data_IF_293230815945
#
_entry.id   IF_293230815945
#
_cell.length_a   1.000
_cell.length_b   1.000
_cell.length_c   1.000
_cell.angle_alpha   90.00
_cell.angle_beta   90.00
_cell.angle_gamma   90.00
#
_symmetry.space_group_name_H-M   'P 1'
#
loop_
_entity.id
_entity.type
_entity.pdbx_description
1 polymer ?
#
# COMPACT_ATOMS: atom_id res chain seq x y z
N UNK A 1 21.67 -14.37 -9.08
CA UNK A 1 20.56 -15.67 -10.20
C UNK A 1 19.70 -16.17 -9.22
N UNK A 2 18.20 -16.69 -9.67
CA UNK A 2 17.34 -17.13 -8.86
C UNK A 2 17.59 -18.60 -8.48
N UNK A 3 17.52 -19.09 -7.40
CA UNK A 3 17.48 -20.76 -7.64
C UNK A 3 16.42 -21.22 -7.34
N UNK A 4 15.83 -22.16 -7.71
CA UNK A 4 14.44 -23.00 -7.12
C UNK A 4 14.29 -24.44 -6.60
N UNK A 5 14.06 -24.51 -5.23
CA UNK A 5 13.96 -25.76 -4.89
C UNK A 5 12.51 -26.47 -4.65
N UNK A 6 12.09 -27.56 -5.13
CA UNK A 6 11.03 -28.21 -4.59
C UNK A 6 11.08 -29.75 -3.63
N UNK A 7 10.63 -29.43 -2.48
CA UNK A 7 10.47 -29.77 -1.21
C UNK A 7 9.23 -30.66 -0.92
N UNK A 8 9.47 -31.80 -0.40
CA UNK A 8 7.99 -32.51 0.00
C UNK A 8 7.62 -31.98 1.51
N UNK A 9 6.81 -32.10 2.59
CA UNK A 9 6.30 -31.60 3.53
C UNK A 9 7.89 -32.47 4.45
N UNK A 10 7.89 -33.63 4.15
CA UNK A 10 9.04 -34.64 4.79
C UNK A 10 10.55 -34.26 4.78
N UNK A 11 10.60 -33.80 3.78
CA UNK A 11 12.20 -33.50 3.17
C UNK A 11 12.37 -31.88 3.69
N UNK A 12 11.50 -31.30 4.07
CA UNK A 12 11.68 -29.75 4.61
C UNK A 12 12.12 -30.19 6.35
N UNK A 13 11.49 -31.24 6.94
CA UNK A 13 11.88 -31.36 8.10
C UNK A 13 13.43 -32.19 7.88
N UNK A 14 13.55 -32.88 7.46
CA UNK A 14 14.82 -33.33 7.11
C UNK A 14 16.10 -32.64 6.82
N UNK A 15 15.71 -31.73 6.07
CA UNK A 15 16.80 -30.36 6.24
C UNK A 15 16.82 -29.05 7.13
N UNK A 16 15.83 -29.24 8.25
CA UNK A 16 16.02 -28.46 9.31
C UNK A 16 16.98 -29.34 10.22
N UNK A 17 16.78 -30.64 10.50
CA UNK A 17 17.28 -31.65 11.69
C UNK A 17 19.02 -31.77 11.05
N UNK A 18 18.91 -31.86 9.21
CA UNK A 18 20.59 -31.60 8.91
C UNK A 18 21.21 -30.67 9.03
N UNK A 19 20.74 -28.91 9.64
CA UNK A 19 21.05 -27.80 9.38
C UNK A 19 21.56 -27.31 10.84
N UNK A 20 20.87 -28.42 11.84
CA UNK A 20 20.27 -28.23 13.09
C UNK A 20 19.73 -26.81 13.63
N UNK A 21 18.46 -26.60 13.02
CA UNK A 21 17.89 -25.09 13.00
C UNK A 21 16.51 -25.71 13.66
N UNK A 22 16.04 -24.53 14.22
CA UNK A 22 14.69 -24.54 14.91
C UNK A 22 13.58 -23.47 14.05
N UNK A 23 12.77 -23.84 13.80
CA UNK A 23 12.00 -22.96 13.48
C UNK A 23 10.95 -21.93 14.44
N UNK A 24 10.91 -20.73 14.54
CA UNK A 24 10.03 -19.98 15.32
C UNK A 24 8.50 -20.33 14.67
N UNK A 25 7.66 -19.97 15.77
CA UNK A 25 6.38 -20.23 15.55
C UNK A 25 6.03 -18.88 14.18
N UNK A 26 5.99 -18.37 14.13
CA UNK A 26 5.97 -17.26 12.77
C UNK A 26 6.29 -17.48 11.19
N UNK A 27 7.22 -18.47 11.56
CA UNK A 27 7.94 -19.56 10.24
C UNK A 27 7.14 -19.44 9.41
N UNK A 28 7.22 -19.78 8.38
CA UNK A 28 6.50 -20.27 6.87
C UNK A 28 6.32 -21.66 6.96
N UNK A 29 7.88 -22.56 7.51
CA UNK A 29 8.26 -23.88 7.47
C UNK A 29 7.80 -24.30 8.79
N UNK A 30 7.02 -23.84 9.98
CA UNK A 30 6.87 -24.16 11.09
C UNK A 30 5.79 -25.44 11.17
N UNK A 31 4.96 -25.18 10.09
CA UNK A 31 4.09 -26.56 9.75
C UNK A 31 4.60 -28.05 9.52
N UNK A 32 5.84 -27.83 8.77
CA UNK A 32 6.50 -29.11 8.43
C UNK A 32 7.39 -29.31 9.60
N UNK A 33 7.26 -28.56 10.97
CA UNK A 33 8.53 -28.99 11.79
C UNK A 33 8.14 -30.23 12.76
N UNK A 34 6.65 -30.61 12.80
CA UNK A 34 6.36 -31.87 12.97
C UNK A 34 6.12 -33.34 12.21
N UNK A 35 6.46 -33.08 10.92
CA UNK A 35 6.58 -34.44 10.29
C UNK A 35 7.60 -35.15 9.89
N UNK A 36 7.00 -36.23 9.27
CA UNK A 36 8.34 -37.17 9.43
C UNK A 36 9.48 -37.29 8.34
N UNK A 37 10.53 -36.99 9.11
CA UNK A 37 11.63 -36.50 7.96
C UNK A 37 12.01 -37.84 6.87
N UNK A 38 11.75 -36.99 5.49
CA UNK A 38 12.27 -38.35 4.72
C UNK A 38 13.72 -37.55 3.72
N UNK A 39 14.27 -38.91 3.73
CA UNK A 39 15.62 -38.46 3.19
C UNK A 39 15.88 -37.32 1.79
N UNK A 40 17.01 -36.25 2.38
CA UNK A 40 17.26 -35.17 1.39
C UNK A 40 18.68 -35.13 1.90
N UNK A 41 19.62 -34.47 0.33
CA UNK A 41 20.78 -34.23 0.79
C UNK A 41 20.92 -32.53 1.50
N UNK A 42 21.73 -32.61 2.59
CA UNK A 42 21.40 -31.39 3.30
C UNK A 42 21.71 -30.02 2.28
N UNK A 43 20.89 -29.26 2.02
CA UNK A 43 21.76 -28.34 0.68
C UNK A 43 22.44 -27.00 1.23
N UNK A 44 23.88 -26.96 0.54
CA UNK A 44 24.59 -25.99 1.12
C UNK A 44 24.55 -24.36 0.22
N UNK A 45 25.26 -23.29 0.16
CA UNK A 45 25.27 -22.27 -0.17
C UNK A 45 24.19 -21.36 -0.07
N UNK A 46 23.62 -20.72 -0.77
CA UNK A 46 22.39 -19.88 -1.05
C UNK A 46 21.19 -20.54 0.01
N UNK A 47 21.16 -22.11 -0.25
CA UNK A 47 20.22 -22.56 0.52
C UNK A 47 20.17 -22.80 1.89
N UNK A 48 21.47 -22.55 2.60
CA UNK A 48 21.40 -22.79 4.05
C UNK A 48 21.24 -21.42 4.55
N UNK A 49 21.35 -20.21 3.51
CA UNK A 49 21.38 -19.20 4.26
C UNK A 49 19.76 -18.51 3.98
N UNK A 50 18.64 -19.47 2.85
CA UNK A 50 17.76 -19.66 2.59
C UNK A 50 16.77 -20.16 4.09
N UNK A 51 17.20 -21.05 4.31
CA UNK A 51 16.84 -21.98 5.33
C UNK A 51 16.98 -21.49 6.42
N UNK A 52 18.05 -20.42 6.80
CA UNK A 52 18.03 -19.61 8.13
C UNK A 52 17.22 -18.28 7.88
N UNK A 53 17.03 -17.65 7.11
CA UNK A 53 15.89 -17.09 6.78
C UNK A 53 14.57 -17.59 7.05
N UNK A 54 14.05 -18.10 6.72
CA UNK A 54 12.60 -19.29 6.66
C UNK A 54 12.56 -19.49 7.85
N UNK A 55 13.70 -19.88 8.69
CA UNK A 55 13.65 -20.66 10.23
C UNK A 55 13.25 -19.38 11.18
N UNK A 56 13.33 -18.82 10.83
CA UNK A 56 13.49 -16.91 12.03
C UNK A 56 13.42 -15.76 10.82
N UNK A 57 12.22 -15.74 10.18
CA UNK A 57 12.18 -14.51 9.32
C UNK A 57 11.60 -13.42 10.41
N UNK A 58 12.36 -12.09 9.74
CA UNK A 58 12.25 -10.72 10.37
C UNK A 58 11.44 -9.91 9.96
N UNK A 59 11.07 -10.39 8.90
CA UNK A 59 10.18 -9.38 7.51
C UNK A 59 9.55 -10.47 6.53
N UNK A 60 8.26 -10.57 6.57
CA UNK A 60 7.32 -11.40 5.47
C UNK A 60 6.76 -9.92 4.62
N UNK A 61 7.10 -10.09 3.20
CA UNK A 61 6.18 -9.44 2.16
C UNK A 61 4.83 -10.15 1.53
N UNK A 62 4.27 -9.94 1.42
CA UNK A 62 2.72 -10.49 1.12
C UNK A 62 2.23 -9.63 0.29
N UNK A 63 2.52 -10.20 -0.85
CA UNK A 63 1.80 -9.71 -2.52
C UNK A 63 0.30 -10.52 -2.89
N UNK A 64 -0.97 -9.57 -2.25
CA UNK A 64 -1.88 -10.65 -3.23
C UNK A 64 -2.52 -9.76 -4.33
N UNK A 65 -2.49 -10.71 -5.19
CA UNK A 65 -3.18 -10.14 -6.06
C UNK A 65 -4.43 -10.59 -6.59
N UNK A 66 -5.23 -9.65 -6.61
CA UNK A 66 -6.69 -9.81 -6.94
C UNK A 66 -7.14 -10.27 -8.59
N UNK A 67 -7.95 -11.09 -7.93
CA UNK A 67 -8.88 -11.39 -9.31
C UNK A 67 -10.15 -11.76 -9.61
N UNK A 68 -11.01 -12.50 -10.09
CA UNK A 68 -12.37 -12.20 -10.04
C UNK A 68 -12.92 -13.03 -9.19
N UNK A 69 -11.94 -14.21 -8.80
CA UNK A 69 -12.65 -15.33 -8.15
C UNK A 69 -12.04 -15.27 -6.43
N UNK A 70 -11.13 -14.20 -6.07
CA UNK A 70 -10.42 -14.23 -5.06
C UNK A 70 -9.38 -13.01 -4.94
N UNK A 71 -8.01 -13.85 -3.98
CA UNK A 71 -6.67 -13.49 -4.21
C UNK A 71 -6.01 -14.67 -4.52
N UNK A 72 -4.73 -14.25 -5.23
CA UNK A 72 -3.62 -15.08 -5.13
C UNK A 72 -2.09 -14.29 -4.61
N UNK A 73 -1.74 -15.26 -3.39
CA UNK A 73 -0.86 -14.83 -2.87
C UNK A 73 0.29 -15.24 -2.84
N UNK A 74 1.45 -14.08 -2.75
CA UNK A 74 3.29 -13.97 -3.12
C UNK A 74 3.79 -14.11 -1.88
N UNK A 75 4.44 -14.65 -1.70
CA UNK A 75 4.97 -14.63 0.16
C UNK A 75 6.28 -14.53 -0.17
N UNK A 76 7.34 -13.69 0.34
CA UNK A 76 8.86 -13.57 0.58
C UNK A 76 9.11 -13.15 1.76
N UNK A 77 10.16 -13.40 2.31
CA UNK A 77 10.94 -13.12 3.56
C UNK A 77 11.77 -13.35 3.51
N UNK A 78 12.57 -12.32 4.32
CA UNK A 78 14.00 -12.05 4.41
C UNK A 78 14.84 -11.68 6.19
N UNK A 79 15.37 -12.19 6.39
CA UNK A 79 16.23 -12.39 7.85
C UNK A 79 16.86 -11.19 7.99
N UNK A 80 17.41 -10.69 9.33
CA UNK A 80 17.70 -9.40 10.25
C UNK A 80 18.92 -8.64 8.75
N UNK A 81 19.46 -8.96 8.10
CA UNK A 81 20.59 -8.30 7.19
C UNK A 81 19.50 -7.90 6.32
N UNK A 82 19.36 -5.97 6.27
CA UNK A 82 18.76 -5.49 4.60
C UNK A 82 19.11 -5.70 3.72
N UNK A 83 20.49 -6.46 3.80
CA UNK A 83 21.75 -6.69 2.32
C UNK A 83 21.25 -8.29 1.89
N UNK A 84 20.56 -9.14 2.85
CA UNK A 84 20.10 -10.49 2.99
C UNK A 84 19.27 -10.78 1.72
N UNK A 85 19.48 -11.59 0.50
CA UNK A 85 18.35 -12.13 -0.54
C UNK A 85 17.02 -12.74 0.42
N UNK A 86 16.13 -11.82 -0.27
CA UNK A 86 14.23 -12.61 0.05
C UNK A 86 14.37 -13.91 -0.45
N UNK A 87 13.75 -15.04 0.31
CA UNK A 87 13.42 -16.43 -0.30
C UNK A 87 12.12 -15.83 -0.77
N UNK A 88 11.67 -16.65 -1.93
CA UNK A 88 9.55 -16.46 -2.12
C UNK A 88 9.46 -18.28 -1.44
N UNK A 89 8.56 -18.19 -0.96
CA UNK A 89 7.31 -19.36 -0.76
C UNK A 89 6.38 -20.12 -1.50
N UNK A 90 6.14 -20.64 -2.11
CA UNK A 90 4.95 -21.20 -2.59
C UNK A 90 4.63 -22.12 -2.05
N UNK A 91 3.20 -22.68 -2.04
CA UNK A 91 2.83 -23.82 -1.30
C UNK A 91 2.49 -24.73 -2.57
N UNK A 92 2.66 -25.98 -2.51
CA UNK A 92 2.01 -26.84 -3.20
C UNK A 92 1.98 -27.77 -2.59
N UNK A 93 0.60 -29.12 -3.49
CA UNK A 93 0.15 -30.07 -3.26
C UNK A 93 0.40 -30.87 -1.89
N UNK A 94 1.89 -31.35 -2.05
CA UNK A 94 2.38 -31.93 -1.01
C UNK A 94 3.69 -30.99 -0.56
N UNK A 95 4.03 -29.99 0.05
CA UNK A 95 5.12 -29.56 0.28
C UNK A 95 5.25 -28.05 -0.13
N UNK A 96 6.67 -27.28 -0.24
CA UNK A 96 6.93 -26.13 -0.58
C UNK A 96 7.90 -25.82 -2.26
N UNK A 97 7.34 -25.07 -2.86
CA UNK A 97 8.45 -24.66 -3.75
C UNK A 97 9.50 -23.51 -2.99
N UNK A 98 10.34 -23.23 -3.02
CA UNK A 98 11.22 -22.03 -2.55
C UNK A 98 12.08 -21.75 -3.65
N UNK A 99 12.14 -20.07 -3.60
CA UNK A 99 12.94 -19.43 -4.63
C UNK A 99 13.35 -18.52 -4.16
N UNK A 100 14.90 -18.76 -4.11
CA UNK A 100 16.09 -17.87 -3.15
C UNK A 100 16.89 -16.78 -4.14
N UNK A 101 17.34 -15.90 -3.62
CA UNK A 101 18.24 -15.18 -4.31
C UNK A 101 17.50 -13.54 -4.94
N UNK A 102 15.93 -13.43 -3.80
CA UNK A 102 15.44 -12.36 -4.80
C UNK A 102 16.31 -10.97 -3.90
N UNK A 103 16.37 -10.10 -4.82
CA UNK A 103 16.44 -8.03 -4.40
C UNK A 103 15.23 -7.70 -4.13
N UNK A 104 15.52 -6.34 -3.84
CA UNK A 104 14.43 -5.81 -3.36
C UNK A 104 13.57 -5.13 -4.61
N UNK A 105 14.40 -5.38 -5.63
CA UNK A 105 13.87 -4.65 -7.16
C UNK A 105 13.42 -6.21 -8.23
N UNK A 106 13.67 -7.33 -7.64
CA UNK A 106 12.73 -8.21 -8.23
C UNK A 106 11.44 -8.49 -7.82
N UNK A 107 11.01 -8.35 -6.06
CA UNK A 107 10.05 -8.35 -5.86
C UNK A 107 8.74 -6.77 -5.85
N UNK A 108 9.88 -5.51 -6.38
CA UNK A 108 9.18 -4.76 -6.79
C UNK A 108 8.55 -4.55 -8.34
N UNK A 109 9.78 -5.02 -8.92
CA UNK A 109 9.23 -5.72 -10.44
C UNK A 109 8.11 -6.83 -10.52
N UNK A 110 7.94 -7.86 -9.22
CA UNK A 110 6.59 -8.93 -9.30
C UNK A 110 5.22 -7.64 -8.89
N UNK A 111 5.39 -6.75 -8.20
CA UNK A 111 4.12 -5.84 -7.90
C UNK A 111 3.99 -5.02 -9.26
N UNK A 112 4.85 -4.45 -10.05
CA UNK A 112 4.77 -3.71 -11.11
C UNK A 112 4.14 -4.64 -12.42
N UNK A 113 4.70 -5.93 -12.11
CA UNK A 113 3.92 -7.18 -13.28
C UNK A 113 2.51 -7.21 -12.64
N UNK A 114 1.77 -7.38 -11.86
CA UNK A 114 0.38 -7.83 -10.97
C UNK A 114 -0.26 -6.31 -11.38
N UNK A 115 -0.11 -4.95 -11.80
CA UNK A 115 -0.85 -4.03 -11.84
C UNK A 115 -0.74 -3.55 -13.13
N UNK A 116 0.66 -4.15 -14.12
CA UNK A 116 0.88 -3.75 -14.78
C UNK A 116 1.42 -2.18 -15.00
N UNK A 117 1.65 -1.56 -13.98
CA UNK A 117 2.12 -0.67 -13.30
C UNK A 117 3.44 -0.50 -14.26
N UNK A 118 3.29 0.83 -15.31
CA UNK A 118 4.44 1.64 -16.28
C UNK A 118 3.93 2.73 -16.25
N UNK A 119 4.92 3.82 -17.61
CA UNK A 119 4.55 4.85 -17.66
C UNK A 119 3.09 5.16 -17.71
N UNK A 120 2.26 5.75 -16.84
CA UNK A 120 0.61 6.53 -17.11
C UNK A 120 0.82 7.70 -17.54
N UNK A 121 -0.74 7.99 -17.74
CA UNK A 121 -0.85 9.53 -17.78
C UNK A 121 -0.30 10.27 -16.65
N UNK A 122 0.53 11.34 -17.38
CA UNK A 122 0.77 12.31 -16.10
C UNK A 122 -0.53 13.27 -15.87
N UNK A 123 -0.26 13.42 -14.42
CA UNK A 123 -1.82 14.40 -13.95
C UNK A 123 -2.87 14.67 -13.49
N UNK A 124 -3.09 13.28 -12.37
CA UNK A 124 -4.26 13.61 -11.49
C UNK A 124 -3.34 13.34 -10.41
N UNK A 125 -3.00 14.72 -9.61
CA UNK A 125 -2.74 15.28 -8.29
C UNK A 125 -3.88 14.97 -7.08
N UNK A 126 -4.42 13.59 -6.76
CA UNK A 126 -5.27 13.59 -5.76
C UNK A 126 -4.63 12.97 -4.64
N UNK A 127 -5.37 13.15 -3.46
CA UNK A 127 -5.22 13.08 -2.05
C UNK A 127 -6.41 13.02 -1.77
N UNK A 128 -6.93 12.09 -0.94
CA UNK A 128 -7.83 12.29 0.50
C UNK A 128 -7.67 11.38 1.67
N UNK A 129 -8.14 11.88 2.81
CA UNK A 129 -8.27 10.90 4.19
C UNK A 129 -9.56 10.32 4.18
N UNK A 130 -10.06 9.39 4.47
CA UNK A 130 -11.26 8.51 4.40
C UNK A 130 -11.34 7.55 5.26
N UNK A 131 -12.54 7.43 6.33
CA UNK A 131 -12.62 6.37 7.26
C UNK A 131 -13.36 5.23 6.46
N UNK A 132 -13.22 3.89 7.67
CA UNK A 132 -13.38 2.94 6.59
C UNK A 132 -15.10 3.16 5.95
N UNK A 133 -16.39 3.85 6.71
CA UNK A 133 -17.39 4.22 6.27
C UNK A 133 -16.79 4.84 4.98
N UNK A 134 -16.05 5.90 4.97
CA UNK A 134 -15.78 6.50 3.45
C UNK A 134 -15.18 5.81 2.30
N UNK A 135 -14.61 4.74 2.87
CA UNK A 135 -14.24 4.15 1.92
C UNK A 135 -14.92 2.75 1.20
N UNK A 136 -16.31 2.45 1.98
CA UNK A 136 -17.33 1.73 1.76
C UNK A 136 -18.14 2.09 0.93
N UNK A 137 -18.48 3.60 0.98
CA UNK A 137 -19.04 4.11 0.31
C UNK A 137 -18.54 4.72 -0.95
N UNK A 138 -17.78 4.81 -1.21
CA UNK A 138 -16.82 5.27 -1.85
C UNK A 138 -16.99 4.06 -3.13
N UNK A 139 -16.18 3.08 -2.61
CA UNK A 139 -16.11 1.51 -2.90
C UNK A 139 -18.11 1.40 -3.84
N UNK A 140 -19.00 1.42 -3.22
CA UNK A 140 -20.12 1.41 -3.32
C UNK A 140 -20.58 2.11 -4.33
N UNK A 141 -20.36 3.74 -4.50
CA UNK A 141 -20.78 4.74 -5.73
C UNK A 141 -19.64 4.04 -7.23
N UNK A 142 -18.88 3.50 -6.40
CA UNK A 142 -17.74 2.84 -7.56
C UNK A 142 -18.76 1.95 -8.56
N UNK A 143 -19.26 0.77 -7.72
CA UNK A 143 -19.96 -0.29 -8.31
C UNK A 143 -21.44 0.51 -8.91
N UNK A 144 -22.07 1.45 -8.29
CA UNK A 144 -22.91 2.25 -8.62
C UNK A 144 -22.52 2.47 -10.08
N UNK A 145 -21.92 3.38 -10.73
CA UNK A 145 -21.28 3.63 -11.06
C UNK A 145 -21.29 2.67 -12.70
N UNK A 146 -20.78 1.94 -12.19
CA UNK A 146 -20.36 0.62 -12.80
C UNK A 146 -21.74 0.06 -13.30
N UNK A 147 -22.36 0.09 -12.47
CA UNK A 147 -23.73 -0.89 -13.23
C UNK A 147 -24.68 0.00 -14.09
N UNK A 148 -24.57 1.65 -13.31
CA UNK A 148 -25.16 1.98 -14.28
C UNK A 148 -24.80 2.14 -15.98
N UNK A 149 -22.99 1.67 -16.31
CA UNK A 149 -22.42 1.79 -17.57
C UNK A 149 -22.94 0.49 -18.17
N UNK A 150 -22.93 -0.38 -17.23
CA UNK A 150 -23.31 -1.81 -17.92
C UNK A 150 -24.71 -1.91 -18.35
N UNK A 151 -25.87 -1.51 -17.80
CA UNK A 151 -27.24 -1.17 -17.90
C UNK A 151 -27.17 -0.53 -19.29
N UNK A 152 -26.77 0.45 -19.26
CA UNK A 152 -26.96 1.97 -20.66
C UNK A 152 -26.63 1.08 -21.68
N UNK A 153 -25.05 0.79 -21.46
CA UNK A 153 -24.67 -0.18 -23.16
C UNK A 153 -25.46 -1.57 -23.31
N UNK A 154 -26.16 -1.90 -21.98
CA UNK A 154 -26.71 -3.30 -22.50
C UNK A 154 -28.12 -3.16 -23.34
N UNK A 155 -28.54 -2.22 -22.61
CA UNK A 155 -29.89 -0.92 -23.77
C UNK A 155 -29.71 -0.65 -24.98
N UNK A 156 -28.11 -0.32 -24.77
CA UNK A 156 -27.85 1.04 -26.36
C UNK A 156 -28.19 2.25 -25.98
N UNK A 157 -28.63 2.38 -24.60
CA UNK A 157 -29.35 3.80 -24.47
C UNK A 157 -28.45 4.63 -23.85
N UNK A 158 -28.21 6.37 -24.73
CA UNK A 158 -27.15 6.92 -24.78
C UNK A 158 -27.41 7.71 -23.08
N UNK A 159 -27.95 7.31 -22.00
CA UNK A 159 -28.20 7.91 -20.49
C UNK A 159 -28.10 7.10 -19.31
N UNK A 160 -27.33 7.33 -18.02
CA UNK A 160 -26.96 6.83 -17.35
C UNK A 160 -27.60 7.48 -15.73
N UNK A 161 -29.31 7.14 -15.00
CA UNK A 161 -29.09 7.46 -14.38
C UNK A 161 -28.01 7.48 -13.36
N UNK A 162 -27.03 8.49 -12.49
CA UNK A 162 -26.13 8.87 -11.92
C UNK A 162 -26.80 9.52 -10.36
N UNK A 163 -27.87 9.26 -10.37
CA UNK A 163 -28.66 9.88 -8.72
C UNK A 163 -28.23 8.56 -7.96
N UNK A 164 -27.27 9.20 -6.64
CA UNK A 164 -27.17 7.64 -5.55
C UNK A 164 -27.80 7.86 -4.68
N UNK A 165 -29.21 6.85 -5.06
CA UNK A 165 -29.92 6.57 -3.16
C UNK A 165 -29.09 6.33 -2.14
N UNK A 166 -29.39 6.48 -1.03
CA UNK A 166 -29.32 5.64 -0.21
C UNK A 166 -29.06 4.10 -0.06
N UNK A 167 -30.44 3.94 -0.77
CA UNK A 167 -31.02 2.83 -0.75
C UNK A 167 -30.05 1.75 -1.47
N UNK A 168 -29.47 2.64 -3.00
CA UNK A 168 -28.82 2.19 -4.05
C UNK A 168 -27.20 1.57 -3.30
N UNK A 169 -26.47 2.59 -2.29
CA UNK A 169 -25.55 2.63 -1.58
C UNK A 169 -25.64 1.02 -0.92
N UNK A 170 -26.65 0.94 0.35
CA UNK A 170 -26.56 -0.14 1.28
C UNK A 170 -27.12 -1.46 0.09
N UNK A 171 -28.00 -1.08 -1.23
CA UNK A 171 -28.20 -2.44 -1.85
C UNK A 171 -26.39 -2.88 -2.37
N UNK A 172 -25.78 -2.06 -2.70
CA UNK A 172 -23.86 -2.14 -3.09
C UNK A 172 -23.52 -2.93 -1.84
N UNK A 173 -23.14 -2.44 -1.31
CA UNK A 173 -22.51 -2.87 0.20
C UNK A 173 -22.55 -4.10 0.16
N UNK A 174 -24.26 -4.09 0.51
CA UNK A 174 -24.60 -5.59 1.21
C UNK A 174 -24.40 -6.60 0.08
N UNK A 175 -24.45 -6.69 -1.32
CA UNK A 175 -24.51 -7.28 -2.20
C UNK A 175 -22.85 -7.82 -2.30
N UNK A 176 -22.30 -6.40 -2.66
CA UNK A 176 -20.97 -6.80 -2.82
C UNK A 176 -19.88 -7.50 -1.27
N UNK A 177 -20.34 -7.16 -0.46
CA UNK A 177 -19.90 -8.24 0.90
C UNK A 177 -19.90 -9.05 0.82
N UNK A 178 -21.07 -9.81 0.01
CA UNK A 178 -21.43 -11.58 -0.13
C UNK A 178 -21.22 -11.95 -0.88
N UNK A 179 -20.76 -11.19 -2.18
CA UNK A 179 -20.53 -11.88 -3.31
C UNK A 179 -19.04 -12.40 -3.55
N UNK A 180 -18.34 -13.00 -4.68
CA UNK A 180 -17.58 -13.87 -4.69
C UNK A 180 -16.82 -13.23 -5.97
N UNK A 181 -17.87 -11.88 -6.75
CA UNK A 181 -17.04 -11.25 -7.98
C UNK A 181 -16.01 -10.57 -7.77
N UNK A 182 -14.57 -10.10 -7.70
CA UNK A 182 -13.54 -9.35 -7.67
C UNK A 182 -13.43 -8.98 -8.36
N UNK A 183 -14.15 -8.47 -9.61
CA UNK A 183 -14.42 -7.42 -11.11
C UNK A 183 -15.74 -6.17 -9.89
N UNK A 184 -16.00 -6.37 -8.92
CA UNK A 184 -16.58 -5.26 -8.43
C UNK A 184 -15.83 -4.39 -7.24
N UNK A 185 -16.12 -3.50 -7.27
CA UNK A 185 -15.35 -2.61 -5.90
C UNK A 185 -15.15 -3.11 -4.81
N UNK A 186 -16.52 -3.27 -3.79
CA UNK A 186 -16.65 -3.55 -2.95
C UNK A 186 -16.60 -5.03 -2.82
N UNK A 187 -16.57 -6.09 -3.37
CA UNK A 187 -16.32 -7.65 -3.89
C UNK A 187 -14.86 -7.34 -3.83
N UNK A 188 -13.66 -6.75 -4.22
CA UNK A 188 -12.45 -6.51 -4.96
C UNK A 188 -12.16 -6.23 -3.20
N UNK A 189 -12.31 -5.31 -2.60
CA UNK A 189 -11.78 -4.87 -1.13
C UNK A 189 -12.14 -5.25 -0.54
N UNK A 190 -13.63 -6.06 -0.19
CA UNK A 190 -13.45 -7.40 0.66
C UNK A 190 -12.32 -8.22 0.62
N UNK A 191 -11.71 -8.74 0.16
CA UNK A 191 -10.57 -9.58 -0.40
C UNK A 191 -9.00 -9.23 -0.19
N UNK A 192 -9.29 -7.71 -0.53
CA UNK A 192 -7.20 -6.80 -0.83
C UNK A 192 -7.27 -6.05 0.78
N UNK A 193 -8.32 -5.14 1.20
CA UNK A 193 -8.46 -4.28 2.38
C UNK A 193 -7.82 -5.45 3.79
N UNK A 194 -7.87 -4.65 4.87
CA UNK A 194 -8.11 -5.48 6.36
C UNK A 194 -8.80 -6.21 6.24
N UNK A 195 -9.05 -7.09 7.09
CA UNK A 195 -9.98 -8.27 7.68
C UNK A 195 -11.62 -7.49 8.25
N UNK A 196 -12.61 -7.12 8.09
CA UNK A 196 -13.68 -6.69 8.85
C UNK A 196 -13.82 -5.38 8.51
N UNK A 197 -12.69 -4.42 7.69
CA UNK A 197 -12.58 -3.11 7.90
C UNK A 197 -14.01 -2.53 7.04
N UNK A 198 -14.69 -2.88 6.15
CA UNK A 198 -16.17 -2.63 5.42
C UNK A 198 -17.08 -2.94 6.18
N UNK A 199 -17.82 -1.89 6.50
CA UNK A 199 -19.45 -2.61 7.13
C UNK A 199 -20.67 -2.23 6.56
N UNK A 200 -21.46 -2.82 6.38
CA UNK A 200 -22.41 -3.27 5.59
C UNK A 200 -23.93 -1.80 6.24
N UNK A 201 -23.19 -1.21 7.63
CA UNK A 201 -24.30 0.20 7.87
C UNK A 201 -23.36 1.19 8.13
N UNK A 202 -22.62 1.21 6.88
CA UNK A 202 -21.68 2.45 7.00
C UNK A 202 -22.07 3.14 5.63
N UNK A 203 -23.01 2.72 5.08
CA UNK A 203 -23.33 3.94 3.63
C UNK A 203 -23.77 5.42 4.06
N UNK A 204 -24.74 5.86 4.87
CA UNK A 204 -24.79 7.07 4.91
C UNK A 204 -24.20 7.99 5.78
N UNK A 205 -23.11 7.36 6.99
CA UNK A 205 -22.17 8.14 7.14
C UNK A 205 -20.33 7.75 5.95
N UNK A 206 -20.67 7.33 4.87
CA UNK A 206 -19.53 7.49 4.21
C UNK A 206 -20.37 8.54 3.28
N UNK A 207 -20.99 8.15 2.74
CA UNK A 207 -21.83 9.47 1.75
C UNK A 207 -21.55 10.36 2.08
N UNK A 208 -21.96 11.05 3.59
CA UNK A 208 -21.99 12.46 4.06
C UNK A 208 -20.29 12.46 4.20
N UNK A 209 -19.36 11.52 4.08
CA UNK A 209 -17.91 12.25 4.15
C UNK A 209 -17.61 11.99 2.95
N UNK A 210 -18.06 12.08 1.70
CA UNK A 210 -17.51 11.82 0.68
C UNK A 210 -18.38 13.43 -0.06
N UNK A 211 -19.41 13.79 0.51
CA UNK A 211 -20.20 14.94 0.28
C UNK A 211 -19.03 16.05 1.01
N UNK A 212 -19.02 16.15 2.05
CA UNK A 212 -17.69 16.79 2.65
C UNK A 212 -16.58 16.85 1.98
N UNK A 213 -16.00 15.85 1.26
CA UNK A 213 -14.35 15.53 0.53
C UNK A 213 -14.98 16.52 -0.95
N UNK A 214 -16.13 16.50 -1.51
CA UNK A 214 -16.37 17.25 -2.44
C UNK A 214 -16.77 15.83 -3.59
N UNK A 215 -16.90 14.97 -2.92
CA UNK A 215 -16.69 13.58 -3.92
C UNK A 215 -18.29 13.28 -4.57
N UNK A 216 -19.13 14.07 -3.81
CA UNK A 216 -20.29 13.64 -4.09
C UNK A 216 -21.44 15.05 -4.11
N UNK A 217 -21.97 15.14 -4.34
CA UNK A 217 -22.97 16.76 -4.52
C UNK A 217 -24.81 16.20 -3.46
N UNK A 218 -24.86 16.95 -2.98
CA UNK A 218 -26.28 16.51 -2.50
C UNK A 218 -27.48 16.79 -4.05
N UNK A 219 -28.62 15.87 -4.19
CA UNK A 219 -29.39 16.62 -5.23
C UNK A 219 -31.03 15.71 -4.40
N UNK A 220 -31.88 15.87 -5.21
CA UNK A 220 -33.14 15.46 -4.80
C UNK A 220 -33.43 14.27 -4.80
N UNK A 221 -33.13 12.88 -3.56
CA UNK A 221 -33.43 11.86 -3.49
C UNK A 221 -31.95 11.08 -3.10
N UNK A 222 -30.49 12.03 -3.06
CA UNK A 222 -29.86 11.15 -2.21
C UNK A 222 -28.90 12.21 -3.05
N UNK A 223 -27.47 11.60 -3.89
CA UNK A 223 -26.43 12.75 -4.39
C UNK A 223 -26.22 11.75 -5.73
N UNK A 224 -25.25 12.88 -6.38
CA UNK A 224 -24.62 13.39 -7.38
C UNK A 224 -23.29 12.90 -7.69
N UNK A 225 -22.59 12.27 -7.88
CA UNK A 225 -21.22 12.08 -7.77
C UNK A 225 -20.49 13.47 -8.89
N UNK A 226 -19.33 13.70 -8.24
CA UNK A 226 -18.26 15.27 -8.86
C UNK A 226 -17.92 14.47 -9.72
N UNK A 227 -17.37 15.24 -11.04
CA UNK A 227 -16.21 15.09 -11.92
C UNK A 227 -15.04 14.29 -11.34
N UNK A 228 -14.50 14.75 -10.48
CA UNK A 228 -13.66 13.60 -9.70
C UNK A 228 -13.84 12.18 -9.35
N UNK A 229 -15.22 12.25 -8.73
CA UNK A 229 -15.90 10.92 -8.42
C UNK A 229 -15.82 9.82 -9.87
N UNK A 230 -16.54 10.92 -10.91
CA UNK A 230 -16.39 10.08 -12.02
C UNK A 230 -15.33 9.62 -12.67
N UNK A 231 -14.30 10.88 -12.76
CA UNK A 231 -12.93 10.18 -12.97
C UNK A 231 -12.36 8.91 -12.46
N UNK A 232 -12.64 9.30 -11.55
CA UNK A 232 -12.11 7.83 -10.81
C UNK A 232 -12.82 6.62 -11.07
N UNK A 233 -14.19 6.61 -11.39
CA UNK A 233 -14.97 5.22 -11.88
C UNK A 233 -14.64 5.24 -13.21
N UNK A 234 -14.42 6.27 -14.36
CA UNK A 234 -13.94 5.53 -15.36
C UNK A 234 -11.95 5.37 -15.63
N UNK A 235 -11.21 5.77 -14.44
CA UNK A 235 -10.27 5.14 -14.29
C UNK A 235 -10.04 4.27 -13.71
N UNK A 236 -10.66 3.74 -12.95
CA UNK A 236 -10.83 2.29 -12.24
C UNK A 236 -11.60 0.80 -13.27
N UNK A 237 -11.65 1.53 -14.16
CA UNK A 237 -11.97 0.43 -14.93
C UNK A 237 -11.66 -0.14 -16.30
N UNK A 238 -10.83 -1.05 -16.50
CA UNK A 238 -11.40 -2.57 -15.76
C UNK A 238 -11.19 -2.34 -14.14
N UNK A 239 -11.58 -2.51 -12.86
CA UNK A 239 -11.10 -2.50 -11.63
C UNK A 239 -9.71 -3.53 -11.39
N UNK A 240 -9.87 -4.82 -12.12
CA UNK A 240 -8.69 -5.48 -11.98
C UNK A 240 -7.62 -4.94 -13.58
N UNK A 241 -6.43 -5.10 -12.86
CA UNK A 241 -5.75 -5.55 -11.98
C UNK A 241 -5.44 -4.76 -10.83
N UNK A 242 -5.24 -5.43 -9.54
CA UNK A 242 -5.25 -4.75 -8.36
C UNK A 242 -4.74 -5.56 -7.42
N UNK A 243 -3.51 -5.27 -6.87
CA UNK A 243 -2.53 -6.19 -5.27
C UNK A 243 -2.81 -5.32 -4.28
N UNK A 244 -2.69 -6.00 -3.23
CA UNK A 244 -2.06 -5.39 -1.68
C UNK A 244 -0.78 -5.80 -1.12
N UNK A 245 -0.56 -5.41 -0.37
CA UNK A 245 1.38 -5.31 -0.18
C UNK A 245 1.04 -4.92 1.11
N UNK A 246 1.37 -5.93 1.75
CA UNK A 246 1.52 -6.55 3.62
C UNK A 246 2.72 -6.76 3.96
N UNK A 247 3.55 -5.91 4.44
CA UNK A 247 4.64 -6.03 5.46
C UNK A 247 4.69 -6.01 6.60
N UNK A 248 4.87 -7.26 6.97
CA UNK A 248 4.71 -7.67 8.36
C UNK A 248 6.59 -7.99 8.86
N UNK A 249 6.85 -7.04 9.94
CA UNK A 249 8.00 -6.91 10.52
C UNK A 249 8.20 -7.91 12.03
N UNK A 250 8.56 -8.94 11.93
CA UNK A 250 8.62 -9.46 13.38
C UNK A 250 9.49 -8.85 14.35
N UNK A 251 9.36 -7.99 15.63
CA UNK A 251 9.63 -7.83 16.86
C UNK A 251 9.75 -9.09 17.64
N UNK A 252 10.47 -8.69 19.04
CA UNK A 252 10.46 -9.27 20.18
C UNK A 252 9.08 -9.38 21.17
N UNK A 253 8.39 -8.80 20.60
CA UNK A 253 7.29 -8.47 21.76
C UNK A 253 5.64 -8.51 20.55
N UNK A 254 6.33 -7.36 19.63
CA UNK A 254 4.75 -7.04 18.58
C UNK A 254 5.69 -6.86 17.08
N UNK A 255 4.45 -7.61 16.40
CA UNK A 255 4.75 -7.33 14.64
C UNK A 255 4.33 -6.22 14.45
N UNK A 256 5.02 -5.28 13.28
CA UNK A 256 4.82 -4.34 12.80
C UNK A 256 4.01 -4.63 11.74
N UNK A 257 2.81 -4.15 11.14
CA UNK A 257 2.38 -4.29 9.79
C UNK A 257 1.61 -3.32 9.02
N UNK A 258 2.35 -3.19 7.81
CA UNK A 258 2.52 -1.88 6.95
C UNK A 258 1.43 -2.87 6.01
N UNK A 259 0.11 -1.91 5.80
CA UNK A 259 -0.81 -2.23 4.78
C UNK A 259 -1.09 -1.45 3.82
N UNK A 260 -0.95 -1.72 2.52
CA UNK A 260 -1.60 -1.12 1.38
C UNK A 260 -2.03 -1.64 0.51
N UNK A 261 -3.15 -0.95 -0.42
CA UNK A 261 -3.88 -2.20 -1.47
C UNK A 261 -3.24 -0.39 -3.04
N UNK A 262 -2.91 -1.22 -3.57
CA UNK A 262 -2.77 -0.53 -5.29
C UNK A 262 -3.60 -1.00 -6.33
N UNK A 263 -4.76 -0.03 -6.90
CA UNK A 263 -5.88 -0.16 -8.17
C UNK A 263 -5.33 0.02 -9.36
N UNK A 264 -5.11 -0.29 -10.66
CA UNK A 264 -4.95 -0.11 -11.78
C UNK A 264 -6.30 -0.55 -12.96
N UNK A 265 -6.31 0.58 -13.26
CA UNK A 265 -7.59 0.51 -14.21
C UNK A 265 -7.21 1.22 -16.16
N UNK A 266 -8.37 1.38 -16.83
CA UNK A 266 -8.28 2.25 -17.90
C UNK A 266 -6.51 2.96 -17.96
N UNK A 267 -6.25 3.01 -18.78
CA UNK A 267 -4.87 4.19 -18.91
C UNK A 267 -3.80 3.90 -18.43
N UNK A 268 -3.63 3.29 -17.53
CA UNK A 268 -2.76 2.21 -16.66
C UNK A 268 -2.86 4.09 -15.40
N UNK A 269 -3.98 4.52 -14.90
CA UNK A 269 -4.18 5.03 -13.60
C UNK A 269 -3.64 4.65 -12.46
N UNK A 270 -2.98 4.58 -11.59
CA UNK A 270 -2.63 3.85 -10.25
C UNK A 270 -2.66 4.91 -9.63
N UNK A 271 -4.27 4.00 -8.44
CA UNK A 271 -4.83 4.72 -7.21
C UNK A 271 -4.06 3.46 -6.23
N UNK A 272 -3.74 4.45 -4.80
CA UNK A 272 -3.57 3.59 -3.62
C UNK A 272 -4.38 3.84 -2.13
N UNK A 273 -4.62 2.99 -1.34
CA UNK A 273 -5.14 2.97 -0.10
C UNK A 273 -4.07 2.54 0.93
N UNK A 274 -3.38 3.41 1.58
CA UNK A 274 -2.45 3.23 2.72
C UNK A 274 -3.59 2.88 3.80
N UNK A 275 -3.17 2.05 4.79
CA UNK A 275 -3.95 2.04 6.41
C UNK A 275 -3.32 2.21 7.06
N UNK A 276 -3.60 3.25 7.74
CA UNK A 276 -3.00 3.73 9.27
C UNK A 276 -3.58 3.20 10.26
N UNK A 277 -3.58 2.52 11.67
CA UNK A 277 -4.14 2.25 12.64
C UNK A 277 -3.69 3.73 13.42
N UNK A 278 -4.43 4.25 14.10
CA UNK A 278 -4.59 5.11 15.05
C UNK A 278 -5.01 4.79 16.56
N UNK A 279 -4.35 5.53 17.76
CA UNK A 279 -4.55 5.01 18.85
C UNK A 279 -6.34 4.63 18.55
N UNK A 280 -6.61 3.85 20.32
CA UNK A 280 -8.33 3.53 19.99
C UNK A 280 -8.85 2.48 19.07
N UNK A 281 -8.02 1.90 18.28
CA UNK A 281 -8.73 0.97 16.76
C UNK A 281 -9.36 1.98 15.69
N UNK A 282 -9.63 3.00 15.77
CA UNK A 282 -9.39 3.40 14.25
C UNK A 282 -8.03 3.40 13.64
N UNK A 283 -9.27 3.96 12.17
CA UNK A 283 -7.61 2.97 11.23
C UNK A 283 -8.21 4.83 10.01
N UNK A 284 -7.26 5.22 9.91
CA UNK A 284 -7.23 6.65 8.68
C UNK A 284 -6.79 5.39 7.04
N UNK A 285 -7.21 6.02 6.43
CA UNK A 285 -7.41 5.10 5.00
C UNK A 285 -6.69 6.49 3.94
N UNK A 286 -5.69 6.39 3.31
CA UNK A 286 -5.25 7.34 2.73
C UNK A 286 -5.68 6.86 1.12
N UNK A 287 -6.48 7.53 0.48
CA UNK A 287 -6.91 7.57 -1.14
C UNK A 287 -6.13 8.49 -1.86
N UNK A 288 -4.69 7.71 -2.33
CA UNK A 288 -4.29 8.67 -3.90
C UNK A 288 -4.26 8.63 -4.63
N UNK A 289 -4.00 9.13 -5.84
CA UNK A 289 -3.09 8.72 -7.02
C UNK A 289 -1.65 8.62 -7.15
N UNK A 290 -1.25 8.23 -7.78
CA UNK A 290 0.74 7.71 -8.33
C UNK A 290 0.84 7.50 -9.75
N UNK A 291 2.11 7.68 -9.92
CA UNK A 291 2.36 6.42 -10.68
C UNK A 291 3.54 5.47 -10.83
N UNK A 292 3.22 4.83 -11.75
CA UNK A 292 4.32 3.34 -11.42
C UNK A 292 5.32 3.73 -11.05
N UNK A 293 6.11 5.06 -11.45
CA UNK A 293 7.54 4.71 -10.42
C UNK A 293 7.61 5.33 -8.86
N UNK A 294 6.72 5.99 -8.65
CA UNK A 294 6.49 6.34 -7.27
C UNK A 294 6.00 5.12 -6.38
N UNK A 295 5.20 4.45 -7.35
CA UNK A 295 4.48 2.91 -6.22
C UNK A 295 6.44 2.06 -6.37
N UNK A 296 7.02 2.45 -7.28
CA UNK A 296 7.90 1.52 -6.99
C UNK A 296 9.03 1.67 -6.01
N UNK A 297 8.86 3.29 -6.28
CA UNK A 297 10.18 3.65 -5.03
C UNK A 297 9.52 3.59 -3.56
N UNK A 298 8.27 3.73 -3.50
CA UNK A 298 7.63 3.46 -2.25
C UNK A 298 7.81 2.04 -1.92
N UNK A 299 7.34 0.73 -2.48
CA UNK A 299 8.12 -0.06 -2.30
C UNK A 299 9.48 -0.87 -2.34
N UNK A 300 10.40 -0.07 -2.89
CA UNK A 300 11.33 -0.35 -2.87
C UNK A 300 12.04 0.32 -1.08
N UNK A 301 11.51 1.11 -0.99
CA UNK A 301 11.92 1.84 0.32
C UNK A 301 11.32 0.92 1.52
N UNK A 302 9.96 0.97 1.48
CA UNK A 302 9.51 -0.88 2.36
C UNK A 302 10.29 -2.11 2.63
N UNK A 303 10.46 -2.55 1.30
CA UNK A 303 11.38 -3.67 1.74
C UNK A 303 12.84 -3.78 1.95
N UNK A 304 13.35 -2.69 1.45
CA UNK A 304 14.47 -2.26 2.44
C UNK A 304 15.61 -1.70 3.19
N UNK A 305 14.09 -1.13 4.51
CA UNK A 305 14.10 -0.71 4.94
C UNK A 305 13.94 -1.91 6.37
N UNK A 306 14.81 -2.75 7.41
CA UNK A 306 14.98 -3.41 8.51
C UNK A 306 13.98 -2.01 9.27
N UNK A 307 13.28 -2.21 10.34
CA UNK A 307 12.79 -1.47 11.19
C UNK A 307 14.29 -0.51 12.03
N UNK A 308 14.62 0.42 11.14
CA UNK A 308 15.24 1.48 11.89
C UNK A 308 14.63 2.36 12.79
N UNK A 309 14.33 1.91 14.39
CA UNK A 309 14.65 2.23 15.73
C UNK A 309 13.30 3.76 14.93
N UNK A 310 11.91 4.20 15.50
CA UNK A 310 11.65 5.04 15.87
C UNK A 310 11.94 5.15 17.39
N UNK A 311 12.77 5.87 17.86
CA UNK A 311 13.26 6.38 18.74
C UNK A 311 12.75 7.83 18.25
N UNK A 312 11.81 8.24 19.04
CA UNK A 312 11.15 9.63 19.15
C UNK A 312 12.44 10.71 19.33
N UNK A 313 12.10 11.62 17.86
CA UNK A 313 12.64 12.80 17.39
C UNK A 313 11.77 13.38 16.88
N UNK A 314 11.38 14.88 17.79
CA UNK A 314 10.84 16.19 17.08
C UNK A 314 11.90 15.95 15.87
N UNK A 315 11.13 15.84 15.05
CA UNK A 315 11.76 16.70 13.88
C UNK A 315 11.48 17.82 13.74
N UNK A 316 13.18 18.36 13.52
CA UNK A 316 13.70 20.21 13.19
C UNK A 316 13.90 19.61 11.39
N UNK A 317 13.27 20.37 10.84
CA UNK A 317 13.20 20.07 9.16
C UNK A 317 14.72 21.06 9.24
N UNK A 318 15.22 20.59 8.27
CA UNK A 318 16.62 20.90 8.03
C UNK A 318 16.21 21.61 6.51
N UNK A 319 16.53 22.93 6.69
CA UNK A 319 16.50 24.22 6.00
C UNK A 319 17.83 24.17 4.88
N UNK A 320 17.02 24.20 3.64
CA UNK A 320 17.97 24.54 2.29
C UNK A 320 18.49 25.77 2.13
N UNK A 321 19.73 26.01 1.58
CA UNK A 321 20.28 27.67 1.25
C UNK A 321 19.64 27.93 -0.17
N UNK A 322 18.72 29.44 0.53
CA UNK A 322 18.51 30.12 -0.82
C UNK A 322 19.16 30.39 -2.01
N UNK A 323 20.37 30.54 -1.64
CA UNK A 323 21.17 30.84 -3.12
C UNK A 323 22.10 29.68 -3.61
N UNK A 324 21.72 28.76 -3.12
CA UNK A 324 22.69 27.48 -3.73
C UNK A 324 21.72 26.00 -3.55
N UNK A 325 20.91 26.16 -2.91
CA UNK A 325 20.22 25.14 -3.02
C UNK A 325 20.44 23.85 -1.82
N UNK A 326 22.10 24.11 -1.27
CA UNK A 326 22.51 22.99 -0.35
C UNK A 326 21.85 22.86 1.02
N UNK A 327 21.63 21.36 1.66
CA UNK A 327 20.71 21.55 2.83
C UNK A 327 21.74 22.22 3.88
N UNK A 328 21.20 22.75 4.74
CA UNK A 328 21.90 23.66 6.49
C UNK A 328 21.67 23.09 7.14
N UNK A 329 22.95 23.18 8.02
CA UNK A 329 22.67 22.17 9.18
C UNK A 329 21.37 23.31 9.91
N UNK A 330 20.26 22.26 10.97
CA UNK A 330 19.79 23.64 12.15
C UNK A 330 20.59 24.67 12.93
N UNK A 331 20.15 25.68 13.08
CA UNK A 331 20.91 27.10 13.47
C UNK A 331 21.85 27.27 12.76
N UNK A 332 22.29 26.96 11.40
CA UNK A 332 23.80 27.69 10.91
C UNK A 332 23.23 28.89 10.08
N UNK A 333 24.31 29.61 10.64
CA UNK A 333 24.13 31.47 10.33
C UNK A 333 24.77 31.31 8.95
N UNK A 334 25.88 31.16 8.17
CA UNK A 334 26.06 31.06 7.20
C UNK A 334 25.89 29.73 6.43
N UNK A 335 26.20 29.42 5.00
CA UNK A 335 26.11 28.44 4.07
C UNK A 335 27.35 27.90 4.28
N UNK A 336 27.79 26.27 4.57
CA UNK A 336 29.15 25.76 4.48
C UNK A 336 29.34 25.46 2.77
N UNK A 337 28.42 25.80 1.93
CA UNK A 337 28.94 25.70 0.87
C UNK A 337 29.03 26.36 -0.01
N UNK A 338 28.26 27.73 0.25
CA UNK A 338 28.20 28.77 -0.39
C UNK A 338 28.90 30.06 0.50
N UNK A 339 28.47 30.24 1.52
CA UNK A 339 29.31 31.01 2.03
C UNK A 339 28.30 32.48 2.53
N UNK A 340 26.52 32.28 1.90
CA UNK A 340 25.61 32.67 2.45
C UNK A 340 24.86 32.55 3.13
N UNK A 341 24.85 34.41 3.79
CA UNK A 341 23.90 34.26 5.52
C UNK A 341 22.45 33.71 5.40
N UNK A 342 22.47 32.86 6.16
CA UNK A 342 21.10 32.52 6.62
C UNK A 342 19.46 33.02 6.82
N UNK A 343 20.40 34.55 7.78
CA UNK A 343 19.38 35.12 8.50
C UNK A 343 18.87 36.27 7.78
N UNK A 344 18.97 36.39 6.32
CA UNK A 344 18.85 37.78 5.66
C UNK A 344 17.18 37.26 5.19
N UNK A 345 17.28 36.07 5.05
CA UNK A 345 15.73 35.39 4.38
C UNK A 345 14.83 35.78 5.39
N UNK A 346 14.61 35.45 6.51
CA UNK A 346 13.56 36.06 7.65
C UNK A 346 13.21 37.49 7.34
N UNK A 347 14.03 38.65 7.41
CA UNK A 347 13.80 39.40 6.87
C UNK A 347 13.02 40.59 5.62
N UNK A 348 13.13 39.33 5.08
CA UNK A 348 12.87 39.66 3.71
C UNK A 348 10.99 39.38 3.18
N UNK A 349 10.74 38.56 4.02
CA UNK A 349 9.23 38.33 4.23
C UNK A 349 9.45 36.78 3.30
N UNK A 350 10.49 35.85 3.78
CA UNK A 350 10.38 34.60 2.87
C UNK A 350 10.91 33.48 3.83
N UNK A 351 9.59 32.53 3.37
CA UNK A 351 9.92 31.51 4.56
C UNK A 351 11.23 30.29 4.22
N UNK A 352 12.11 30.46 5.50
CA UNK A 352 13.34 29.75 5.48
C UNK A 352 13.03 28.28 5.44
N UNK A 353 12.65 27.74 4.96
CA UNK A 353 12.44 26.17 4.64
C UNK A 353 11.99 26.15 2.97
N UNK A 354 10.71 26.66 2.61
CA UNK A 354 10.47 27.14 1.06
C UNK A 354 10.67 28.14 0.12
N UNK A 355 11.38 29.12 0.32
CA UNK A 355 11.33 30.24 -0.01
C UNK A 355 10.19 30.82 -0.32
N UNK A 356 8.77 30.33 -0.14
CA UNK A 356 7.76 31.05 -0.36
C UNK A 356 7.33 32.64 0.80
N UNK A 357 6.88 33.32 -0.34
CA UNK A 357 6.47 34.68 0.13
C UNK A 357 5.45 34.56 1.48
N UNK A 358 5.92 35.00 2.76
CA UNK A 358 5.24 35.08 3.92
C UNK A 358 4.91 36.28 4.20
N UNK A 359 3.52 36.40 4.89
CA UNK A 359 3.10 37.80 5.55
C UNK A 359 4.25 37.98 6.19
N UNK A 360 3.38 39.59 6.50
CA UNK A 360 4.58 40.40 7.67
C UNK A 360 4.13 39.33 8.83
N UNK A 361 4.82 39.04 9.97
CA UNK A 361 5.12 38.19 11.26
C UNK A 361 4.64 37.07 11.23
N UNK A 362 4.53 36.28 9.94
CA UNK A 362 3.76 34.67 9.74
C UNK A 362 4.89 34.01 10.87
N UNK A 363 4.15 33.28 11.87
CA UNK A 363 4.93 32.50 12.88
C UNK A 363 4.79 31.32 11.73
N UNK A 364 4.57 30.81 10.74
CA UNK A 364 4.51 29.87 10.31
C UNK A 364 4.27 30.08 8.34
N UNK A 365 4.93 29.14 8.29
CA UNK A 365 4.49 29.40 6.38
C UNK A 365 3.54 28.67 5.77
N UNK A 366 1.97 29.26 5.31
CA UNK A 366 1.31 28.83 4.64
C UNK A 366 1.03 28.21 3.73
N UNK A 367 2.08 27.71 2.90
CA UNK A 367 2.64 26.95 2.24
C UNK A 367 3.27 25.22 2.31
N UNK A 368 4.29 25.16 3.63
CA UNK A 368 5.39 24.21 3.76
C UNK A 368 4.84 23.91 5.22
N UNK A 369 4.01 24.57 6.09
CA UNK A 369 3.67 24.71 7.54
C UNK A 369 4.83 24.59 8.77
N UNK A 370 6.25 24.91 7.64
CA UNK A 370 7.91 25.28 8.98
C UNK A 370 7.28 26.61 9.77
N UNK A 371 8.04 26.49 10.56
CA UNK A 371 7.82 27.65 11.85
C UNK A 371 8.63 28.72 11.12
N UNK A 372 8.38 30.05 11.19
CA UNK A 372 9.23 30.81 10.57
C UNK A 372 9.98 31.90 11.80
N UNK A 373 10.84 31.89 12.75
CA UNK A 373 11.28 32.12 13.59
C UNK A 373 9.94 32.86 14.84
#
# INVERSE_FOLDING_TARGET
>A
MLETLELTSGQVRAVFDALSMVTAPHSPLHPFASERAEPVAAPGGIWREAFEILADPLLEVRLLEGTPEGVLPRLYYRGNDPRSPLVRVDGVDQGVRLTAGYDSEAVTGDLAGMLWAGSGPEGVDYRASLSPAGLAAWAACLDHLRAQLCVSLLHRAPGMDLTLSLEELDHNLAVGLEAGDGRWMVTLLNFLAPNGLLAADAAERGARELERLGLLRPSSGGWLPSGEMLFMGASLQPVLPAAACVLTRFGRDKAEVNYSVALTGAGRYLWTLGFEERGGGDVEITLASCSGGELADWMKRQVSDAPGRRAGSGEASGSRCVSCGAELKPGAAFCSSCGHQVEEAHKQGKCISCGAALKPDAAFCSRCGAKQG
#
